data_IF_493869195252
#
_entry.id   IF_493869195252
#
_cell.length_a   1.000
_cell.length_b   1.000
_cell.length_c   1.000
_cell.angle_alpha   90.00
_cell.angle_beta   90.00
_cell.angle_gamma   90.00
#
_symmetry.space_group_name_H-M   'P 1'
#
loop_
_entity.id
_entity.type
_entity.pdbx_description
1 polymer ?
#
# COMPACT_ATOMS: atom_id res chain seq x y z
N UNK A 1 5.88 -8.54 10.31
CA UNK A 1 5.21 -7.45 10.30
C UNK A 1 3.77 -7.98 9.65
N UNK A 2 3.23 -6.17 9.30
CA UNK A 2 1.48 -6.02 8.26
C UNK A 2 1.65 -6.60 6.79
N UNK A 3 3.38 -6.42 5.94
CA UNK A 3 3.33 -6.52 4.81
C UNK A 3 2.77 -7.65 3.96
N UNK A 4 3.40 -8.97 4.21
CA UNK A 4 2.50 -9.82 4.26
C UNK A 4 1.19 -9.84 3.97
N UNK A 5 0.28 -9.09 4.31
CA UNK A 5 -1.59 -8.82 4.59
C UNK A 5 -1.39 -7.65 3.50
N UNK A 6 -0.36 -6.65 3.40
CA UNK A 6 -0.67 -5.96 2.10
C UNK A 6 -0.26 -6.61 1.00
N UNK A 7 0.79 -7.61 0.68
CA UNK A 7 0.73 -7.88 -0.08
C UNK A 7 -0.35 -8.75 -0.84
N UNK A 8 -0.88 -9.55 0.03
CA UNK A 8 -1.75 -10.47 -0.33
C UNK A 8 -2.71 -9.70 -0.61
N UNK A 9 -3.77 -8.77 0.13
CA UNK A 9 -4.79 -7.89 -0.21
C UNK A 9 -5.21 -7.30 -1.95
N UNK A 10 -3.62 -6.45 -1.83
CA UNK A 10 -3.31 -5.96 -3.17
C UNK A 10 -3.30 -6.92 -4.26
N UNK A 11 -2.77 -8.13 -4.41
CA UNK A 11 -2.66 -9.18 -5.24
C UNK A 11 -4.35 -9.95 -5.35
N UNK A 12 -5.17 -10.36 -4.48
CA UNK A 12 -6.95 -10.37 -4.26
C UNK A 12 -7.59 -9.12 -4.90
N UNK A 13 -7.07 -8.00 -4.88
CA UNK A 13 -8.25 -7.14 -5.13
C UNK A 13 -7.27 -6.69 -7.20
N UNK A 14 -6.08 -6.82 -7.34
CA UNK A 14 -6.11 -6.99 -9.15
C UNK A 14 -6.54 -7.98 -9.32
N UNK A 15 -6.41 -9.40 -8.76
CA UNK A 15 -7.28 -10.39 -9.61
C UNK A 15 -9.10 -10.60 -9.36
N UNK A 16 -9.50 -9.73 -8.23
CA UNK A 16 -10.88 -9.32 -8.59
C UNK A 16 -11.29 -8.26 -9.76
N UNK A 17 -10.33 -7.76 -10.14
CA UNK A 17 -10.23 -6.46 -10.70
C UNK A 17 -10.46 -7.29 -12.75
N UNK A 18 -9.30 -8.58 -12.54
CA UNK A 18 -8.94 -9.03 -13.56
C UNK A 18 -10.04 -10.22 -14.12
N UNK A 19 -10.03 -11.01 -12.92
CA UNK A 19 -11.04 -12.03 -13.12
C UNK A 19 -12.22 -11.81 -12.89
N UNK A 20 -13.43 -12.20 -14.19
CA UNK A 20 -14.58 -12.37 -13.96
C UNK A 20 -15.26 -12.68 -13.19
N UNK A 21 -15.09 -14.16 -12.44
CA UNK A 21 -15.72 -14.87 -11.54
C UNK A 21 -15.88 -14.10 -10.39
N UNK A 22 -14.29 -13.65 -10.05
CA UNK A 22 -13.99 -12.79 -8.48
C UNK A 22 -14.73 -11.49 -8.72
N UNK A 23 -14.91 -10.77 -9.98
CA UNK A 23 -15.90 -9.35 -10.37
C UNK A 23 -17.12 -10.02 -9.73
N UNK A 24 -17.54 -11.04 -10.39
CA UNK A 24 -19.32 -11.41 -9.86
C UNK A 24 -19.10 -11.85 -8.26
N UNK A 25 -18.38 -12.18 -7.52
CA UNK A 25 -18.57 -12.68 -6.12
C UNK A 25 -18.02 -10.78 -5.41
N UNK A 26 -17.69 -9.81 -6.17
CA UNK A 26 -17.62 -8.43 -5.51
C UNK A 26 -19.05 -7.95 -5.51
N UNK A 27 -19.56 -8.24 -6.87
CA UNK A 27 -21.01 -7.58 -7.59
C UNK A 27 -22.24 -8.57 -5.87
N UNK A 28 -21.97 -9.36 -5.88
CA UNK A 28 -22.81 -10.05 -4.81
C UNK A 28 -22.91 -9.58 -3.60
N UNK A 29 -22.02 -8.38 -3.36
CA UNK A 29 -22.37 -7.51 -1.61
C UNK A 29 -21.50 -8.31 -0.44
N UNK A 30 -22.54 -8.27 0.49
CA UNK A 30 -21.45 -8.56 2.11
C UNK A 30 -21.23 -9.79 2.17
N UNK A 31 -21.69 -10.90 1.19
CA UNK A 31 -21.19 -12.00 1.22
C UNK A 31 -20.22 -12.79 0.08
N UNK A 32 -20.18 -12.10 -0.92
CA UNK A 32 -18.94 -12.13 -1.99
C UNK A 32 -17.95 -11.37 -1.38
N UNK A 33 -18.16 -9.97 -1.01
CA UNK A 33 -16.43 -9.57 0.37
C UNK A 33 -16.31 -10.45 1.08
N UNK A 34 -16.75 -11.30 2.16
CA UNK A 34 -16.78 -12.20 3.13
C UNK A 34 -15.43 -12.89 2.25
N UNK A 35 -16.13 -13.95 1.00
CA UNK A 35 -15.22 -15.14 0.61
C UNK A 35 -14.11 -14.24 0.22
N UNK A 36 -13.83 -12.76 -0.92
CA UNK A 36 -12.56 -11.85 -1.00
C UNK A 36 -11.33 -11.86 0.62
N UNK A 37 -12.31 -11.50 1.62
CA UNK A 37 -11.38 -11.30 2.46
C UNK A 37 -10.74 -12.86 2.89
N UNK A 38 -11.60 -13.89 2.47
CA UNK A 38 -10.65 -15.26 3.14
C UNK A 38 -9.67 -15.57 2.39
N UNK A 39 -9.87 -15.32 1.00
CA UNK A 39 -8.79 -15.79 0.00
C UNK A 39 -7.88 -14.35 0.18
N UNK A 40 -8.14 -13.42 0.76
CA UNK A 40 -6.65 -12.58 1.62
C UNK A 40 -6.55 -12.78 2.49
N UNK A 41 -6.83 -13.82 3.52
CA UNK A 41 -6.14 -14.58 4.84
C UNK A 41 -5.56 -15.42 4.54
N UNK A 42 -5.91 -16.46 3.55
CA UNK A 42 -5.13 -17.65 2.90
C UNK A 42 -3.56 -16.74 1.91
N UNK A 43 -3.96 -16.19 1.55
CA UNK A 43 -2.68 -15.52 0.80
C UNK A 43 -1.57 -15.07 1.94
N UNK A 44 -2.74 -14.41 2.59
CA UNK A 44 -1.50 -13.83 3.67
C UNK A 44 -1.07 -14.96 4.43
N UNK A 45 -1.29 -15.78 4.75
CA UNK A 45 -0.69 -17.03 5.35
C UNK A 45 0.49 -17.31 4.64
N UNK A 46 0.58 -17.56 3.19
CA UNK A 46 1.23 -18.32 2.70
C UNK A 46 2.38 -17.40 2.08
N UNK A 47 2.43 -16.29 1.62
CA UNK A 47 2.98 -15.36 1.80
C UNK A 47 4.10 -14.69 2.87
N UNK A 48 3.28 -14.91 4.17
CA UNK A 48 4.02 -14.74 5.59
C UNK A 48 5.22 -16.09 5.30
N UNK A 49 4.56 -17.12 5.61
CA UNK A 49 5.26 -18.57 5.88
C UNK A 49 6.84 -18.43 4.92
N UNK A 50 5.99 -18.28 3.74
CA UNK A 50 7.58 -17.80 2.17
C UNK A 50 8.65 -16.88 2.78
N UNK A 51 8.03 -15.37 3.30
CA UNK A 51 8.74 -14.52 3.71
C UNK A 51 9.49 -14.70 4.88
N UNK A 52 8.98 -15.73 6.08
CA UNK A 52 9.31 -16.21 7.19
C UNK A 52 10.89 -16.90 7.05
N UNK A 53 10.18 -18.30 6.27
CA UNK A 53 11.62 -19.28 6.13
C UNK A 53 12.62 -18.57 5.21
N UNK A 54 12.31 -16.96 4.54
CA UNK A 54 13.44 -16.68 3.76
C UNK A 54 14.24 -15.90 4.69
N UNK A 55 13.44 -15.55 5.56
CA UNK A 55 14.22 -14.55 6.76
C UNK A 55 14.80 -15.36 7.40
N UNK A 56 14.21 -16.64 8.35
CA UNK A 56 15.05 -17.93 9.33
C UNK A 56 16.52 -17.95 8.18
N UNK A 57 16.27 -18.72 6.77
CA UNK A 57 17.34 -18.99 5.80
C UNK A 57 19.12 -17.78 6.06
N UNK A 58 18.07 -16.57 5.79
CA UNK A 58 19.10 -15.48 5.53
C UNK A 58 19.77 -15.20 7.14
N UNK A 59 19.11 -15.25 8.22
CA UNK A 59 19.81 -14.95 9.53
C UNK A 59 20.76 -16.48 10.09
N UNK A 60 20.37 -17.42 9.28
CA UNK A 60 21.04 -18.53 9.64
C UNK A 60 22.67 -18.29 8.36
N UNK A 61 22.23 -17.96 7.75
CA UNK A 61 23.45 -17.73 6.49
C UNK A 61 24.05 -16.47 6.89
N UNK A 62 23.79 -15.69 7.84
CA UNK A 62 24.22 -14.13 8.47
C UNK A 62 25.26 -14.60 9.47
N UNK A 63 24.94 -16.07 10.03
CA UNK A 63 26.08 -16.56 11.42
C UNK A 63 25.67 -15.78 12.14
N UNK A 64 23.95 -15.19 12.09
CA UNK A 64 23.35 -14.44 13.63
C UNK A 64 22.17 -15.48 15.02
N UNK A 65 22.90 -16.44 14.28
CA UNK A 65 21.84 -17.55 15.20
C UNK A 65 22.68 -18.41 16.26
N UNK A 66 23.28 -18.41 17.59
CA UNK A 66 23.94 -19.66 18.04
C UNK A 66 23.75 -20.95 17.67
N UNK A 67 22.76 -21.51 17.34
CA UNK A 67 22.11 -22.66 17.12
C UNK A 67 21.46 -22.70 16.06
N UNK A 68 21.85 -22.91 14.47
CA UNK A 68 20.67 -23.11 13.33
C UNK A 68 20.12 -24.45 13.06
N UNK A 69 19.34 -24.41 12.62
CA UNK A 69 19.00 -25.98 12.24
C UNK A 69 16.95 -25.80 12.00
N UNK A 70 16.87 -26.94 12.22
CA UNK A 70 15.13 -27.07 11.75
C UNK A 70 14.18 -26.75 12.55
N UNK A 71 14.69 -26.72 14.32
CA UNK A 71 13.89 -26.15 15.29
C UNK A 71 14.22 -24.71 15.19
N UNK A 72 14.83 -23.88 15.13
CA UNK A 72 15.19 -22.78 14.84
C UNK A 72 14.46 -22.07 13.56
N UNK A 73 14.76 -22.59 12.85
CA UNK A 73 13.44 -22.38 11.60
C UNK A 73 12.02 -22.47 11.49
N UNK A 74 11.86 -23.69 12.62
CA UNK A 74 10.34 -23.47 12.79
C UNK A 74 9.43 -23.07 14.06
N UNK A 75 10.63 -22.09 15.15
CA UNK A 75 10.34 -21.60 15.48
C UNK A 75 10.19 -20.22 14.84
N UNK A 76 10.95 -19.97 14.08
CA UNK A 76 10.73 -18.58 13.50
C UNK A 76 9.64 -17.86 12.52
N UNK A 77 9.28 -19.48 12.23
CA UNK A 77 7.88 -19.13 11.50
C UNK A 77 6.98 -19.59 11.88
N UNK A 78 6.90 -19.84 13.07
CA UNK A 78 5.68 -20.01 13.96
C UNK A 78 5.69 -18.50 14.13
N UNK A 79 6.30 -17.92 14.83
CA UNK A 79 6.17 -17.01 15.72
C UNK A 79 6.15 -15.53 14.82
N UNK A 80 6.75 -15.70 13.72
CA UNK A 80 6.60 -13.94 12.41
C UNK A 80 5.13 -14.52 11.27
N UNK A 81 4.55 -15.91 11.39
CA UNK A 81 3.43 -16.16 11.09
C UNK A 81 2.10 -15.90 12.00
N UNK A 82 2.27 -16.36 13.25
CA UNK A 82 1.52 -15.79 14.39
C UNK A 82 1.37 -14.77 14.69
N UNK A 83 2.40 -13.87 14.40
CA UNK A 83 2.89 -12.02 14.55
C UNK A 83 1.48 -11.64 13.58
N UNK A 84 2.20 -11.89 12.42
CA UNK A 84 1.41 -11.55 11.10
C UNK A 84 -0.13 -11.51 11.43
N UNK A 85 -0.14 -12.90 12.00
CA UNK A 85 -2.05 -13.38 11.99
C UNK A 85 -3.01 -12.01 12.67
N UNK A 86 -2.18 -11.84 13.98
CA UNK A 86 -2.34 -11.47 14.74
C UNK A 86 -2.98 -9.53 14.73
N UNK A 87 -1.28 -9.17 14.05
CA UNK A 87 -2.14 -8.18 13.50
C UNK A 87 -3.21 -7.52 12.66
N UNK A 88 -3.16 -8.64 12.04
CA UNK A 88 -4.10 -9.33 10.70
C UNK A 88 -5.51 -8.76 11.39
N UNK A 89 -5.96 -10.01 12.26
CA UNK A 89 -7.16 -9.48 13.41
C UNK A 89 -7.05 -8.29 14.43
N UNK A 90 -6.40 -7.85 14.53
CA UNK A 90 -6.20 -6.72 15.42
C UNK A 90 -6.61 -5.62 13.98
N UNK A 91 -5.79 -5.45 13.56
CA UNK A 91 -6.58 -4.27 11.79
C UNK A 91 -8.05 -4.51 11.40
N UNK A 92 -8.23 -5.76 11.73
CA UNK A 92 -9.74 -6.27 11.27
C UNK A 92 -10.55 -6.21 12.43
N UNK A 93 -10.17 -6.30 13.56
CA UNK A 93 -11.16 -5.73 14.96
C UNK A 93 -11.23 -4.39 15.22
N UNK A 94 -10.19 -3.50 14.61
CA UNK A 94 -9.85 -1.83 14.57
C UNK A 94 -10.97 -1.05 13.59
N UNK A 95 -11.02 -1.98 12.29
CA UNK A 95 -11.76 -1.51 11.21
C UNK A 95 -13.51 -2.25 11.69
N UNK A 96 -13.70 -2.94 12.09
CA UNK A 96 -15.16 -3.32 12.40
C UNK A 96 -15.73 -2.55 13.56
N UNK A 97 -15.13 -2.28 14.71
CA UNK A 97 -15.91 -1.50 15.98
C UNK A 97 -14.63 -0.11 16.19
N UNK A 98 -14.02 0.31 15.69
CA UNK A 98 -13.09 1.20 15.97
C UNK A 98 -13.56 2.62 14.38
N UNK A 99 -12.34 3.44 14.52
CA UNK A 99 -12.91 4.48 13.58
C UNK A 99 -11.95 4.29 11.77
N UNK A 100 -12.29 4.00 11.11
CA UNK A 100 -11.60 4.17 9.39
C UNK A 100 -11.25 2.73 9.50
N UNK A 101 -9.76 2.14 8.16
CA UNK A 101 -9.47 1.14 7.73
C UNK A 101 -8.61 0.96 8.94
N UNK A 102 -8.76 -0.20 10.30
CA UNK A 102 -7.69 -0.10 11.12
C UNK A 102 -5.58 -0.84 10.95
N UNK A 103 -6.22 -1.46 9.42
CA UNK A 103 -4.86 -1.81 8.90
C UNK A 103 -3.92 -0.58 8.52
N UNK A 104 -4.73 0.59 7.89
CA UNK A 104 -3.90 2.01 7.31
C UNK A 104 -3.54 2.43 8.68
N UNK A 105 -4.69 2.15 9.94
CA UNK A 105 -3.89 2.85 11.24
C UNK A 105 -2.62 2.00 11.60
N UNK A 106 -2.75 0.85 11.54
CA UNK A 106 -1.63 0.09 12.32
C UNK A 106 -0.23 0.52 11.09
N UNK A 107 -0.34 0.43 10.46
CA UNK A 107 1.07 0.95 9.03
C UNK A 107 1.08 2.41 9.40
N UNK A 108 0.43 3.28 10.06
CA UNK A 108 0.13 4.65 10.57
C UNK A 108 1.16 4.82 11.48
N UNK A 109 0.73 4.15 12.42
CA UNK A 109 1.21 3.80 13.62
C UNK A 109 2.75 3.01 13.81
N UNK A 110 3.27 2.50 12.92
CA UNK A 110 4.29 2.00 13.12
C UNK A 110 5.15 2.75 12.28
N UNK A 111 4.57 3.82 11.13
CA UNK A 111 5.76 4.77 10.78
C UNK A 111 5.52 5.74 11.98
N UNK A 112 5.04 6.25 12.46
CA UNK A 112 5.03 7.15 13.45
C UNK A 112 6.33 7.13 15.06
N UNK A 113 6.15 6.24 15.24
CA UNK A 113 6.52 4.95 16.55
C UNK A 113 8.05 5.35 16.46
N UNK A 114 8.50 5.38 14.74
CA UNK A 114 9.99 5.25 14.69
C UNK A 114 10.27 6.84 14.23
N UNK A 115 9.73 7.70 14.43
CA UNK A 115 9.74 9.52 14.14
C UNK A 115 10.92 9.98 14.97
N UNK A 116 10.49 9.55 16.56
CA UNK A 116 10.95 9.84 17.85
C UNK A 116 12.52 9.27 17.77
N UNK A 117 12.45 8.32 17.77
CA UNK A 117 13.98 7.73 17.41
C UNK A 117 14.75 8.39 16.17
N UNK A 118 14.36 8.52 15.35
CA UNK A 118 14.86 9.26 14.11
C UNK A 118 15.17 10.82 14.54
N UNK A 119 14.53 11.45 14.50
CA UNK A 119 15.12 12.62 15.47
C UNK A 119 15.68 12.80 15.81
N UNK A 120 15.84 12.24 17.77
CA UNK A 120 16.88 11.75 18.53
C UNK A 120 18.12 11.69 17.81
N UNK A 121 18.47 11.02 16.95
CA UNK A 121 19.25 10.36 16.23
C UNK A 121 19.89 11.66 15.10
N UNK A 122 19.18 12.57 14.78
CA UNK A 122 19.18 13.63 13.64
C UNK A 122 20.03 14.77 14.51
N UNK A 123 19.49 15.29 15.92
CA UNK A 123 20.21 15.75 16.63
C UNK A 123 21.41 15.70 16.45
N UNK A 124 21.27 14.22 17.61
CA UNK A 124 22.62 13.93 17.75
C UNK A 124 23.87 13.64 16.72
N UNK A 125 23.49 13.69 15.41
CA UNK A 125 24.34 13.67 14.51
C UNK A 125 24.47 15.02 14.43
N UNK A 126 23.69 15.88 14.21
CA UNK A 126 23.89 17.50 14.27
C UNK A 126 25.14 18.24 15.59
N UNK A 127 24.69 18.00 16.65
CA UNK A 127 25.71 17.63 17.63
C UNK A 127 26.99 17.08 17.97
N UNK A 128 27.38 16.14 16.99
CA UNK A 128 28.63 15.69 17.06
C UNK A 128 29.22 16.45 15.65
N UNK A 129 28.91 17.59 15.17
CA UNK A 129 29.40 18.17 13.83
C UNK A 129 29.22 17.03 12.68
N UNK A 130 28.59 16.11 12.49
CA UNK A 130 28.37 15.64 11.15
C UNK A 130 27.88 15.95 10.39
N UNK A 131 26.43 16.53 10.46
CA UNK A 131 25.79 17.52 9.79
C UNK A 131 25.69 18.96 10.35
N UNK A 132 25.90 19.85 9.27
CA UNK A 132 26.28 21.12 9.24
C UNK A 132 24.70 21.73 10.31
N UNK A 133 24.73 22.90 10.64
CA UNK A 133 23.34 23.61 10.86
C UNK A 133 22.32 23.81 10.23
N UNK A 134 23.21 24.55 8.74
CA UNK A 134 22.40 24.46 7.26
C UNK A 134 21.88 23.54 6.55
N UNK A 135 22.41 22.79 6.97
CA UNK A 135 21.49 21.13 6.22
C UNK A 135 20.52 20.79 7.05
N UNK A 136 20.34 20.96 8.71
CA UNK A 136 19.45 20.71 9.65
C UNK A 136 18.46 21.77 9.49
N UNK A 137 18.35 22.77 9.16
CA UNK A 137 17.59 23.69 8.86
C UNK A 137 16.85 23.30 7.26
N UNK A 138 17.57 23.16 6.33
CA UNK A 138 17.20 22.59 5.40
C UNK A 138 16.28 21.23 5.29
N UNK A 139 16.48 20.35 5.95
CA UNK A 139 15.65 19.23 5.95
C UNK A 139 14.58 19.37 6.66
N UNK A 140 14.29 20.09 7.72
CA UNK A 140 12.98 20.97 8.93
C UNK A 140 12.38 21.17 6.98
N UNK A 141 12.53 22.46 6.88
CA UNK A 141 11.88 23.13 6.06
C UNK A 141 11.61 21.88 5.07
N UNK A 142 12.07 21.42 4.48
CA UNK A 142 11.71 20.51 3.62
C UNK A 142 10.76 19.49 3.45
N UNK A 143 10.58 18.58 4.85
CA UNK A 143 9.76 17.98 5.76
C UNK A 143 8.04 18.75 5.71
N UNK A 144 8.68 20.32 6.41
CA UNK A 144 7.35 20.95 6.42
C UNK A 144 6.53 20.98 4.95
N UNK A 145 7.11 21.47 4.13
CA UNK A 145 6.96 21.89 2.78
C UNK A 145 6.72 20.62 2.00
N UNK A 146 7.13 19.32 2.25
CA UNK A 146 6.78 18.25 1.75
C UNK A 146 5.18 17.60 2.65
N UNK A 147 5.08 18.15 3.61
CA UNK A 147 3.91 17.52 4.47
C UNK A 147 2.66 18.73 4.23
N UNK A 148 3.31 19.66 3.75
CA UNK A 148 2.00 20.77 3.09
C UNK A 148 1.50 20.70 1.57
N UNK A 149 2.49 20.04 0.87
CA UNK A 149 2.27 20.10 -0.30
C UNK A 149 1.21 18.52 -0.60
N UNK A 150 1.70 17.57 0.55
CA UNK A 150 0.52 16.23 0.26
C UNK A 150 -0.54 16.74 0.76
N UNK A 151 -0.99 17.51 1.69
CA UNK A 151 -1.86 17.39 2.27
C UNK A 151 -2.88 18.45 1.34
N UNK A 152 -2.40 19.55 0.66
CA UNK A 152 -3.03 20.16 -0.14
C UNK A 152 -3.50 19.31 -1.67
N UNK A 153 -2.41 18.30 -2.45
CA UNK A 153 -3.19 17.35 -3.00
C UNK A 153 -4.13 16.56 -2.72
N UNK A 154 -3.83 15.70 -1.01
CA UNK A 154 -4.54 15.23 -0.52
C UNK A 154 -6.31 15.45 -0.41
N UNK A 155 -6.34 16.99 -0.30
CA UNK A 155 -7.11 17.73 -0.30
C UNK A 155 -8.42 18.21 -1.99
N UNK A 156 -7.28 18.39 -2.21
CA UNK A 156 -7.45 18.69 -4.32
C UNK A 156 -8.99 18.07 -4.66
N UNK A 157 -9.78 19.06 -4.63
CA UNK A 157 -11.02 18.31 -5.80
C UNK A 157 -10.91 18.88 -7.01
N UNK A 158 -11.09 17.93 -7.96
CA UNK A 158 -11.95 18.73 -9.51
C UNK A 158 -13.40 18.50 -9.36
N UNK A 159 -14.43 19.75 -9.72
CA UNK A 159 -15.57 20.04 -9.78
C UNK A 159 -15.85 19.90 -11.21
N UNK A 160 -16.57 18.67 -11.16
CA UNK A 160 -17.31 18.55 -12.64
C UNK A 160 -18.60 19.00 -12.76
N UNK A 161 -18.84 19.83 -13.92
CA UNK A 161 -20.20 20.56 -14.26
C UNK A 161 -21.43 19.61 -14.17
N UNK A 162 -22.38 19.57 -13.69
CA UNK A 162 -23.52 18.08 -13.96
C UNK A 162 -24.88 19.12 -14.06
N UNK A 163 -25.43 19.38 -15.50
CA UNK A 163 -26.79 20.11 -15.77
C UNK A 163 -27.82 19.20 -15.99
N UNK A 164 -28.72 19.42 -14.46
CA UNK A 164 -29.83 18.42 -14.76
C UNK A 164 -30.75 18.95 -15.71
N UNK A 165 -31.26 18.21 -16.60
CA UNK A 165 -32.48 18.62 -17.40
C UNK A 165 -33.65 19.03 -17.06
N UNK A 166 -34.39 20.25 -17.46
CA UNK A 166 -35.42 20.53 -16.71
C UNK A 166 -36.74 19.81 -17.63
N UNK A 167 -37.21 19.39 -16.00
CA UNK A 167 -38.59 19.10 -16.09
C UNK A 167 -39.60 20.14 -16.23
N UNK A 168 -40.70 19.80 -16.41
CA UNK A 168 -42.12 20.46 -16.57
C UNK A 168 -42.91 19.63 -16.08
N UNK A 169 -43.45 19.90 -14.53
CA UNK A 169 -44.27 19.40 -13.66
C UNK A 169 -45.77 20.05 -14.13
N UNK A 170 -46.39 19.55 -14.84
CA UNK A 170 -47.89 20.71 -14.98
C UNK A 170 -47.07 21.79 -15.89
N UNK A 171 -48.42 22.57 -15.14
CA UNK A 171 -47.89 24.80 -15.81
C UNK A 171 -46.69 25.25 -15.64
N UNK A 172 -45.67 24.61 -14.74
CA UNK A 172 -44.81 25.14 -13.35
C UNK A 172 -42.90 24.24 -14.90
N UNK A 173 -42.15 25.35 -14.94
CA UNK A 173 -41.60 24.78 -15.90
C UNK A 173 -39.92 25.01 -14.92
N UNK A 174 -39.67 23.73 -13.70
CA UNK A 174 -39.03 23.91 -12.86
C UNK A 174 -37.37 23.99 -13.64
N UNK A 175 -36.51 25.04 -13.64
CA UNK A 175 -35.05 25.75 -13.97
C UNK A 175 -34.18 24.40 -13.14
N UNK A 176 -33.49 23.71 -14.02
CA UNK A 176 -32.53 22.81 -14.17
C UNK A 176 -31.55 23.38 -13.13
N UNK A 177 -31.75 22.46 -11.91
CA UNK A 177 -30.56 22.76 -11.06
C UNK A 177 -28.93 22.59 -11.24
N UNK A 178 -28.18 23.39 -11.61
CA UNK A 178 -26.63 23.05 -11.41
C UNK A 178 -26.02 22.52 -10.39
N UNK A 179 -25.41 21.60 -10.67
CA UNK A 179 -24.86 20.86 -9.95
C UNK A 179 -23.10 20.33 -9.94
N UNK A 180 -22.15 20.35 -8.62
CA UNK A 180 -20.49 19.74 -8.93
C UNK A 180 -20.66 18.34 -8.89
N UNK A 181 -20.26 17.78 -9.14
CA UNK A 181 -19.99 16.35 -9.05
C UNK A 181 -18.07 16.38 -7.98
N UNK A 182 -17.95 16.49 -6.68
CA UNK A 182 -16.70 16.81 -6.73
C UNK A 182 -16.09 15.26 -6.71
N UNK A 183 -14.67 15.43 -7.34
CA UNK A 183 -14.09 13.92 -8.14
C UNK A 183 -13.20 14.45 -7.41
N UNK A 184 -11.94 13.56 -6.18
CA UNK A 184 -10.15 13.61 -5.84
C UNK A 184 -9.38 13.92 -7.08
N UNK A 185 -8.81 14.53 -6.80
CA UNK A 185 -7.47 14.19 -7.67
C UNK A 185 -6.58 13.36 -7.78
N UNK A 186 -6.26 12.64 -6.32
CA UNK A 186 -5.63 11.65 -6.32
C UNK A 186 -6.75 10.33 -5.31
N UNK A 187 -7.78 9.91 -5.86
CA UNK A 187 -8.27 9.00 -5.58
C UNK A 187 -7.76 7.94 -5.17
N UNK A 188 -6.63 7.73 -5.71
CA UNK A 188 -5.63 5.99 -5.52
C UNK A 188 -5.13 6.21 -4.19
N UNK A 189 -4.68 7.38 -3.63
CA UNK A 189 -4.12 8.28 -2.04
C UNK A 189 -2.85 7.57 -2.07
N UNK A 190 -2.11 6.53 -1.27
CA UNK A 190 -1.32 5.82 -0.77
C UNK A 190 -0.88 4.85 -1.34
N UNK A 191 -2.06 3.82 -1.79
CA UNK A 191 -2.50 2.74 -2.37
C UNK A 191 -1.13 2.40 -3.09
N UNK A 192 -0.48 3.30 -4.60
CA UNK A 192 0.47 2.92 -5.69
C UNK A 192 1.81 2.41 -4.94
N UNK A 193 1.48 3.43 -3.92
CA UNK A 193 3.28 3.61 -3.21
C UNK A 193 3.73 2.12 -2.98
N UNK A 194 2.77 1.86 -1.95
CA UNK A 194 2.85 0.10 -1.19
C UNK A 194 2.63 -0.51 -2.00
N UNK A 195 2.23 -0.63 -3.45
CA UNK A 195 2.27 -1.69 -4.63
C UNK A 195 3.54 -1.74 -5.09
N UNK A 196 4.03 -0.67 -5.18
CA UNK A 196 5.00 -0.82 -5.91
C UNK A 196 6.13 -1.47 -4.62
N UNK A 197 6.51 -0.39 -3.62
CA UNK A 197 7.11 -1.39 -2.67
C UNK A 197 7.33 -2.49 -2.45
N UNK A 198 5.32 -3.21 -2.33
CA UNK A 198 5.48 -4.63 -1.90
C UNK A 198 6.28 -5.31 -3.35
N UNK A 199 6.15 -5.44 -4.48
CA UNK A 199 6.31 -5.72 -5.72
C UNK A 199 8.03 -5.68 -5.85
N UNK A 200 8.57 -4.53 -5.46
CA UNK A 200 10.01 -4.71 -5.52
C UNK A 200 10.67 -5.29 -4.18
N UNK A 201 9.76 -5.63 -3.32
CA UNK A 201 10.68 -6.48 -2.21
C UNK A 201 10.18 -7.76 -2.73
N UNK A 202 9.76 -8.56 -3.87
CA UNK A 202 9.68 -9.72 -4.30
C UNK A 202 11.03 -10.16 -4.84
N UNK A 203 12.01 -9.78 -5.57
CA UNK A 203 12.90 -10.24 -5.83
C UNK A 203 14.13 -10.09 -5.03
N UNK A 204 14.20 -9.28 -4.28
CA UNK A 204 14.85 -9.26 -2.66
C UNK A 204 14.62 -10.32 -2.26
N UNK A 205 13.54 -10.90 -1.46
CA UNK A 205 13.24 -11.78 -0.72
C UNK A 205 13.40 -13.00 -1.83
N UNK A 206 13.34 -13.02 -3.07
CA UNK A 206 13.58 -14.62 -3.82
C UNK A 206 15.42 -14.36 -4.01
N UNK A 207 15.93 -13.70 -4.01
CA UNK A 207 17.59 -13.45 -3.74
C UNK A 207 17.99 -14.02 -2.72
N UNK A 208 17.29 -13.81 -1.50
CA UNK A 208 17.26 -14.12 0.02
C UNK A 208 17.72 -16.14 -0.15
N UNK A 209 16.76 -16.38 -0.49
CA UNK A 209 16.48 -17.84 -0.80
C UNK A 209 17.69 -18.73 -1.79
N UNK A 210 18.20 -17.79 -2.98
CA UNK A 210 19.06 -18.68 -4.14
C UNK A 210 20.65 -18.88 -3.05
N UNK A 211 20.80 -18.26 -1.63
CA UNK A 211 22.13 -18.16 -1.02
C UNK A 211 23.22 -17.62 -1.88
N UNK A 212 24.46 -18.16 -1.40
CA UNK A 212 25.67 -17.83 -2.32
C UNK A 212 25.60 -18.18 -3.79
N UNK A 213 24.64 -18.69 -4.44
CA UNK A 213 24.49 -19.22 -5.65
C UNK A 213 23.80 -18.41 -6.78
N UNK A 214 24.01 -17.28 -6.32
CA UNK A 214 22.88 -16.18 -7.01
C UNK A 214 24.11 -15.91 -8.46
N UNK A 215 23.13 -16.37 -10.02
CA UNK A 215 23.73 -16.47 -11.05
C UNK A 215 24.55 -15.17 -11.36
N UNK A 216 25.24 -15.33 -12.63
CA UNK A 216 25.96 -13.72 -12.66
C UNK A 216 24.90 -12.60 -13.49
N UNK A 217 23.74 -13.23 -13.65
CA UNK A 217 22.60 -12.29 -14.20
C UNK A 217 22.06 -11.82 -12.87
N UNK A 218 21.45 -12.39 -11.82
CA UNK A 218 20.92 -11.69 -10.40
C UNK A 218 21.73 -11.14 -9.72
N UNK A 219 23.58 -11.31 -9.75
CA UNK A 219 24.33 -10.22 -9.03
C UNK A 219 24.26 -8.75 -9.50
N UNK A 220 24.31 -9.17 -11.39
CA UNK A 220 24.19 -7.93 -11.74
C UNK A 220 22.53 -7.01 -11.56
N UNK A 221 21.28 -7.84 -11.73
CA UNK A 221 20.59 -6.86 -11.41
C UNK A 221 20.83 -6.60 -10.48
N UNK A 222 20.69 -7.02 -9.30
CA UNK A 222 20.65 -6.99 -7.47
C UNK A 222 21.99 -5.45 -7.53
N UNK A 223 22.93 -5.55 -8.57
CA UNK A 223 24.17 -4.41 -8.11
C UNK A 223 23.33 -2.85 -9.08
N UNK A 224 22.30 -3.36 -9.97
CA UNK A 224 21.56 -2.35 -10.73
C UNK A 224 20.82 -2.06 -10.24
N UNK A 225 19.40 -2.20 -9.41
CA UNK A 225 17.98 -2.33 -8.67
C UNK A 225 18.40 -2.19 -7.27
N UNK A 226 19.10 -2.56 -6.71
CA UNK A 226 19.38 -2.11 -5.83
C UNK A 226 18.91 -1.03 -5.22
N UNK A 227 18.48 -0.96 -3.39
CA UNK A 227 18.03 0.24 -2.68
C UNK A 227 19.20 1.46 -2.67
N UNK A 228 18.90 2.53 -3.25
CA UNK A 228 19.47 3.58 -3.14
C UNK A 228 20.16 3.97 -4.69
N UNK A 229 20.12 3.08 -5.82
CA UNK A 229 20.64 3.44 -6.90
C UNK A 229 19.60 4.35 -7.75
N UNK A 230 19.97 4.92 -8.35
CA UNK A 230 18.98 5.87 -9.52
C UNK A 230 18.18 5.28 -10.43
N UNK A 231 18.55 3.88 -10.92
CA UNK A 231 17.47 3.27 -11.76
C UNK A 231 16.71 2.82 -10.97
N UNK A 232 17.24 2.29 -9.39
CA UNK A 232 15.65 1.95 -9.03
C UNK A 232 15.01 2.85 -8.37
N UNK A 233 15.24 4.05 -8.14
CA UNK A 233 14.74 5.27 -8.05
C UNK A 233 13.50 5.07 -9.38
N UNK A 234 14.33 5.50 -10.41
CA UNK A 234 13.36 5.42 -11.42
C UNK A 234 12.39 4.60 -11.80
N UNK A 235 12.80 3.46 -11.66
CA UNK A 235 12.10 1.87 -11.79
C UNK A 235 10.10 1.89 -10.64
N UNK A 236 11.02 2.60 -9.49
CA UNK A 236 10.25 2.84 -8.55
C UNK A 236 9.03 4.08 -9.23
N UNK A 237 9.68 4.98 -9.38
CA UNK A 237 8.88 5.86 -9.59
C UNK A 237 7.66 5.57 -10.83
N UNK A 238 8.24 5.23 -11.63
CA UNK A 238 7.79 4.25 -13.22
C UNK A 238 6.84 3.15 -12.74
N UNK A 239 6.77 2.17 -11.78
CA UNK A 239 5.97 1.73 -11.27
C UNK A 239 4.66 2.20 -10.26
N UNK A 240 5.12 3.42 -9.35
CA UNK A 240 3.76 4.00 -8.65
C UNK A 240 3.09 5.06 -9.24
N UNK A 241 3.25 5.44 -10.91
CA UNK A 241 2.55 5.71 -11.58
C UNK A 241 2.01 4.85 -12.67
N UNK A 242 2.75 4.12 -12.57
CA UNK A 242 1.88 2.79 -13.50
C UNK A 242 0.54 2.15 -12.49
N UNK A 243 0.89 1.74 -11.32
CA UNK A 243 -0.29 1.36 -10.54
C UNK A 243 -1.57 2.62 -10.09
N UNK A 244 -1.24 3.73 -9.55
CA UNK A 244 -1.65 4.86 -9.86
C UNK A 244 -2.57 5.04 -10.61
N UNK A 245 -2.42 5.34 -12.07
CA UNK A 245 -3.41 4.86 -13.44
C UNK A 245 -4.40 3.65 -13.17
N UNK A 246 -3.42 2.58 -13.36
CA UNK A 246 -4.15 1.24 -13.29
C UNK A 246 -5.02 1.41 -11.94
N UNK A 247 -5.06 1.85 -10.45
CA UNK A 247 -5.98 1.94 -9.45
C UNK A 247 -6.79 2.87 -9.55
N UNK A 248 -6.75 3.61 -10.24
CA UNK A 248 -7.48 5.05 -10.32
C UNK A 248 -8.90 4.66 -11.55
N UNK A 249 -8.13 3.98 -12.39
CA UNK A 249 -9.21 3.66 -13.37
C UNK A 249 -10.16 2.32 -13.03
N UNK A 250 -9.91 1.28 -12.85
CA UNK A 250 -10.29 -0.15 -12.43
C UNK A 250 -10.87 -0.27 -11.62
N UNK A 251 -10.55 0.66 -10.04
CA UNK A 251 -10.97 0.14 -8.87
C UNK A 251 -11.48 1.42 -8.19
N UNK A 252 -11.06 2.53 -8.42
CA UNK A 252 -11.55 4.52 -7.76
C UNK A 252 -12.26 4.72 -8.59
N UNK A 253 -12.79 4.65 -10.23
CA UNK A 253 -13.30 5.47 -10.55
C UNK A 253 -13.52 4.64 -11.88
N UNK A 254 -14.99 4.09 -12.05
CA UNK A 254 -15.17 3.60 -13.55
C UNK A 254 -16.78 4.76 -13.61
N UNK A 255 -16.43 5.59 -14.90
CA UNK A 255 -17.25 6.07 -15.58
C UNK A 255 -18.25 6.05 -15.73
N UNK A 256 -18.21 4.88 -16.44
CA UNK A 256 -19.46 4.39 -17.20
C UNK A 256 -20.60 3.67 -15.96
N UNK A 257 -20.26 3.20 -14.70
CA UNK A 257 -20.86 3.01 -13.32
C UNK A 257 -21.80 4.39 -12.95
N UNK A 258 -20.77 5.11 -12.94
CA UNK A 258 -21.12 6.83 -12.46
C UNK A 258 -22.53 7.23 -13.48
N UNK A 259 -22.02 7.31 -14.99
CA UNK A 259 -22.81 7.70 -15.57
C UNK A 259 -24.53 7.18 -15.70
N UNK A 260 -24.16 5.64 -15.31
CA UNK A 260 -25.17 4.87 -15.51
C UNK A 260 -25.98 5.08 -14.05
N UNK A 261 -25.99 5.49 -13.08
CA UNK A 261 -25.71 5.98 -11.51
C UNK A 261 -27.02 7.41 -11.91
N UNK A 262 -26.64 7.98 -12.56
CA UNK A 262 -26.33 9.56 -12.85
C UNK A 262 -28.29 9.67 -13.55
N UNK A 263 -27.91 8.46 -14.59
CA UNK A 263 -28.60 8.22 -15.61
C UNK A 263 -30.49 7.96 -14.93
N UNK A 264 -29.62 6.66 -14.33
CA UNK A 264 -31.09 6.65 -13.45
C UNK A 264 -31.30 7.17 -12.00
N UNK A 265 -31.33 8.38 -11.45
CA UNK A 265 -31.27 9.34 -10.43
C UNK A 265 -32.27 10.24 -11.08
N UNK A 266 -32.40 10.01 -12.23
CA UNK A 266 -33.31 11.38 -13.23
C UNK A 266 -34.54 10.32 -13.74
#
# INVERSE_FOLDING_TARGET
>A
GIMPYISASIIVQLLTSMVPALEQLKKEGQQGQKKINQYTRYGTVALATMQAYGLAVSLEAGGLVTEGGLYFRAACLITLVGGTMFLMWLGEQITARGIGNGISLIIFVGIIAEVPAALAQFFASGRSGAISPAVIVGVILMVVVTIAFVVFMERALRKIHIQYPRRQVGMRVQEGSSSHLPVKVNPAGVIPAIFASSLLLLPATVSTFSGNSTGPVMSTLLAYFGPGQPLYLLFFAAMIIFFAYFYTFNVSFKPDDVADNLKNQN
#
